data_IF_427522916908
#
_entry.id   IF_427522916908
#
_cell.length_a   1.000
_cell.length_b   1.000
_cell.length_c   1.000
_cell.angle_alpha   90.00
_cell.angle_beta   90.00
_cell.angle_gamma   90.00
#
_symmetry.space_group_name_H-M   'P 1'
#
loop_
_entity.id
_entity.type
_entity.pdbx_description
1 polymer ?
#
# COMPACT_ATOMS: atom_id res chain seq x y z
N UNK A 1 3.44 -14.52 2.73
CA UNK A 1 3.12 -13.13 1.68
C UNK A 1 3.99 -12.12 2.01
N UNK A 2 4.91 -11.78 0.71
CA UNK A 2 6.12 -11.46 0.24
C UNK A 2 5.77 -10.07 -0.48
N UNK A 3 6.68 -8.74 -0.86
CA UNK A 3 6.14 -8.15 -2.23
C UNK A 3 7.73 -8.12 -2.43
N UNK A 4 7.64 -8.59 -4.06
CA UNK A 4 8.79 -8.60 -4.63
C UNK A 4 8.93 -6.92 -5.17
N UNK A 5 10.32 -6.72 -5.25
CA UNK A 5 10.35 -5.33 -6.39
C UNK A 5 10.40 -5.42 -7.29
N UNK A 6 10.58 -6.46 -8.31
CA UNK A 6 10.46 -6.50 -9.54
C UNK A 6 9.17 -6.80 -10.16
N UNK A 7 7.91 -7.03 -9.60
CA UNK A 7 6.58 -6.98 -9.61
C UNK A 7 6.19 -5.65 -9.20
N UNK A 8 5.15 -5.81 -9.90
CA UNK A 8 3.89 -4.42 -9.51
C UNK A 8 2.80 -4.91 -9.01
N UNK A 9 2.25 -4.47 -7.82
CA UNK A 9 1.93 -5.65 -7.36
C UNK A 9 0.89 -4.31 -6.56
N UNK A 10 -0.83 -5.31 -6.93
CA UNK A 10 -1.84 -4.30 -6.65
C UNK A 10 -2.83 -4.90 -5.45
N UNK A 11 -3.20 -4.23 -4.55
CA UNK A 11 -3.80 -4.56 -3.63
C UNK A 11 -5.06 -3.80 -3.73
N UNK A 12 -6.24 -4.61 -3.97
CA UNK A 12 -7.59 -3.89 -4.44
C UNK A 12 -8.63 -4.32 -3.73
N UNK A 13 -9.73 -4.13 -4.52
CA UNK A 13 -11.35 -4.64 -4.45
C UNK A 13 -11.81 -4.99 -5.77
N UNK A 14 -11.66 -6.09 -5.99
CA UNK A 14 -12.25 -6.38 -7.95
C UNK A 14 -13.65 -6.03 -7.95
N UNK A 15 -14.65 -5.36 -6.90
CA UNK A 15 -16.13 -4.72 -6.71
C UNK A 15 -15.66 -3.46 -7.32
N UNK A 16 -14.97 -2.73 -6.85
CA UNK A 16 -14.55 -1.55 -7.42
C UNK A 16 -14.66 -1.07 -8.87
N UNK A 17 -15.39 -0.17 -9.20
CA UNK A 17 -15.09 0.07 -11.00
C UNK A 17 -13.89 0.90 -11.43
N UNK A 18 -13.21 1.73 -10.21
CA UNK A 18 -11.78 2.42 -10.31
C UNK A 18 -10.89 1.46 -10.67
N UNK A 19 -10.97 0.25 -9.34
CA UNK A 19 -9.98 -0.74 -9.31
C UNK A 19 -9.62 -1.98 -10.61
N UNK A 20 -11.05 -2.03 -11.18
CA UNK A 20 -10.81 -2.81 -12.73
C UNK A 20 -10.11 -2.01 -13.09
N UNK A 21 -9.87 -0.83 -13.87
CA UNK A 21 -9.39 0.43 -14.54
C UNK A 21 -8.06 0.49 -14.16
N UNK A 22 -7.59 0.32 -12.71
CA UNK A 22 -6.28 0.45 -12.58
C UNK A 22 -5.75 -0.61 -12.74
N UNK A 23 -6.60 -1.78 -12.87
CA UNK A 23 -5.58 -3.36 -12.86
C UNK A 23 -5.31 -3.16 -14.44
N UNK A 24 -6.24 -2.99 -15.22
CA UNK A 24 -6.03 -3.17 -16.76
C UNK A 24 -4.63 -1.91 -16.84
N UNK A 25 -5.07 -0.79 -16.58
CA UNK A 25 -3.53 0.02 -16.59
C UNK A 25 -2.53 -0.30 -15.85
N UNK A 26 -2.35 -1.76 -15.07
CA UNK A 26 -1.08 -1.84 -14.38
C UNK A 26 -0.42 -3.04 -15.39
N UNK A 27 -1.37 -3.88 -15.99
CA UNK A 27 -1.00 -4.68 -17.55
C UNK A 27 -0.36 -4.07 -18.14
N UNK A 28 -0.95 -2.81 -19.06
CA UNK A 28 -0.64 -1.66 -19.67
C UNK A 28 0.95 -1.80 -19.71
N UNK A 29 1.39 -1.41 -18.52
CA UNK A 29 2.77 -1.19 -17.63
C UNK A 29 3.92 -2.38 -18.06
N UNK A 30 3.66 -3.32 -17.56
CA UNK A 30 4.05 -4.57 -17.32
C UNK A 30 3.43 -5.69 -17.30
N UNK A 31 3.72 -7.22 -17.75
CA UNK A 31 3.52 -8.14 -17.41
C UNK A 31 3.83 -8.81 -16.51
N UNK A 32 4.61 -8.33 -14.98
CA UNK A 32 4.60 -9.22 -14.01
C UNK A 32 3.60 -8.08 -12.98
N UNK A 33 2.92 -8.31 -13.07
CA UNK A 33 1.65 -7.76 -11.93
C UNK A 33 0.95 -8.62 -11.09
N UNK A 34 0.97 -8.39 -9.71
CA UNK A 34 1.04 -9.72 -8.71
C UNK A 34 -0.57 -8.83 -8.47
N UNK A 35 -1.54 -9.37 -7.72
CA UNK A 35 -2.86 -8.94 -7.69
C UNK A 35 -3.45 -9.75 -6.54
N UNK A 36 -3.62 -8.37 -5.26
CA UNK A 36 -4.12 -9.18 -4.41
C UNK A 36 -5.24 -8.42 -4.17
N UNK A 37 -6.46 -9.28 -3.66
CA UNK A 37 -7.67 -8.71 -3.18
C UNK A 37 -7.70 -8.62 -1.64
N UNK A 38 -7.62 -7.55 -1.29
CA UNK A 38 -7.98 -7.43 0.26
C UNK A 38 -9.20 -7.58 1.05
N UNK A 39 -10.17 -8.18 -0.06
CA UNK A 39 -11.28 -8.55 0.43
C UNK A 39 -10.98 -9.67 1.32
N UNK A 40 -10.50 -10.61 -0.07
CA UNK A 40 -10.42 -12.25 0.52
C UNK A 40 -9.03 -12.98 0.92
N UNK A 41 -7.83 -11.86 0.65
CA UNK A 41 -6.87 -12.07 1.21
C UNK A 41 -6.22 -11.48 2.34
N UNK A 42 -6.15 -11.84 3.89
CA UNK A 42 -5.62 -11.34 4.75
C UNK A 42 -4.09 -10.88 4.58
N UNK A 43 -4.19 -9.29 4.64
CA UNK A 43 -2.32 -9.29 4.64
C UNK A 43 -2.01 -9.04 5.89
N UNK A 44 -0.45 -10.06 6.88
CA UNK A 44 -0.23 -9.51 7.65
C UNK A 44 0.36 -8.51 7.81
N UNK A 45 0.66 -8.26 9.44
CA UNK A 45 0.75 -6.85 10.19
C UNK A 45 2.36 -6.38 9.43
N UNK A 46 3.27 -7.30 8.97
CA UNK A 46 4.63 -7.58 8.65
C UNK A 46 4.46 -6.65 7.70
N UNK A 47 3.63 -6.92 6.67
CA UNK A 47 3.09 -6.66 5.01
C UNK A 47 2.79 -5.22 5.11
N UNK A 48 2.14 -4.82 6.01
CA UNK A 48 1.38 -3.63 6.30
C UNK A 48 2.27 -2.55 6.29
N UNK A 49 3.35 -3.10 7.28
CA UNK A 49 4.26 -2.26 7.68
C UNK A 49 5.19 -1.77 7.09
N UNK A 50 5.89 -2.33 5.88
CA UNK A 50 6.51 -2.34 4.59
C UNK A 50 6.20 -0.91 3.64
N UNK A 51 4.38 -1.78 3.33
CA UNK A 51 3.85 -0.81 2.39
C UNK A 51 3.29 0.51 3.19
N UNK A 52 3.39 0.76 4.31
CA UNK A 52 3.20 2.17 5.24
C UNK A 52 4.72 3.04 5.23
N UNK A 53 5.63 2.22 5.11
CA UNK A 53 7.03 2.60 5.37
C UNK A 53 7.49 3.05 3.67
N UNK A 54 6.66 2.33 2.97
CA UNK A 54 6.62 3.14 1.30
C UNK A 54 5.42 4.30 0.99
N UNK A 55 4.75 4.50 1.91
CA UNK A 55 3.83 5.49 1.44
C UNK A 55 4.20 6.67 2.80
N UNK A 56 5.33 7.09 3.70
CA UNK A 56 5.41 7.74 4.38
C UNK A 56 5.57 8.12 6.43
N UNK A 57 5.05 6.29 6.12
CA UNK A 57 4.50 6.19 7.86
C UNK A 57 2.90 6.67 8.45
N UNK A 58 2.43 7.14 7.60
CA UNK A 58 1.15 7.80 8.01
C UNK A 58 -0.30 6.47 7.67
N UNK A 59 -0.06 5.65 8.68
CA UNK A 59 -1.45 5.06 8.59
C UNK A 59 -2.95 5.64 8.59
N UNK A 60 -2.94 6.66 9.19
CA UNK A 60 -4.54 7.25 9.16
C UNK A 60 -5.14 7.61 7.60
N UNK A 61 -3.74 7.82 6.67
CA UNK A 61 -3.74 8.27 5.10
C UNK A 61 -4.63 6.83 4.75
N UNK A 62 -4.32 5.54 4.94
CA UNK A 62 -4.77 4.62 4.73
C UNK A 62 -6.23 4.23 4.86
N UNK A 63 -6.90 5.26 5.76
CA UNK A 63 -8.07 4.34 6.66
C UNK A 63 -9.09 5.36 5.77
N UNK A 64 -10.40 5.02 5.54
CA UNK A 64 -11.75 5.69 4.92
C UNK A 64 -12.28 5.98 6.08
N UNK A 65 -11.80 7.51 6.54
CA UNK A 65 -12.19 8.59 7.23
C UNK A 65 -14.09 8.59 7.78
N UNK A 66 -14.51 8.41 5.71
CA UNK A 66 -15.90 8.59 5.97
C UNK A 66 -16.78 7.56 6.21
N UNK A 67 -16.37 6.15 6.67
CA UNK A 67 -16.36 4.96 6.90
C UNK A 67 -17.39 4.73 7.94
N UNK A 68 -18.42 4.64 8.56
CA UNK A 68 -19.21 4.97 9.43
C UNK A 68 -18.42 3.76 10.72
N UNK A 69 -17.97 2.84 10.60
CA UNK A 69 -17.04 1.64 11.62
C UNK A 69 -16.06 2.75 12.17
N UNK A 70 -14.79 3.60 11.25
CA UNK A 70 -14.21 4.48 11.17
C UNK A 70 -14.27 5.53 12.65
N UNK A 71 -15.59 5.87 12.13
CA UNK A 71 -16.21 6.78 13.11
C UNK A 71 -16.31 6.49 14.66
N UNK A 72 -17.29 5.30 14.50
CA UNK A 72 -17.22 4.75 15.68
C UNK A 72 -16.58 3.76 16.49
N UNK A 73 -15.40 3.43 15.94
CA UNK A 73 -14.27 2.37 16.72
C UNK A 73 -12.90 3.39 16.45
N UNK A 74 -12.46 4.21 15.70
CA UNK A 74 -11.40 4.33 15.64
C UNK A 74 -11.37 6.03 15.75
N UNK A 75 -12.21 7.09 14.93
CA UNK A 75 -12.04 8.20 15.99
C UNK A 75 -12.21 8.63 16.97
N UNK A 76 -11.19 9.68 17.49
CA UNK A 76 -11.02 10.14 18.76
C UNK A 76 -10.51 8.87 19.90
N UNK A 77 -9.89 7.56 19.24
CA UNK A 77 -8.93 6.83 19.63
C UNK A 77 -7.70 7.51 19.58
N UNK A 78 -6.12 6.92 19.87
CA UNK A 78 -5.11 7.18 20.00
C UNK A 78 -4.46 6.03 19.96
N UNK A 79 -3.69 5.31 18.67
CA UNK A 79 -3.11 4.08 18.55
C UNK A 79 -1.69 4.16 18.67
N UNK A 80 -1.15 3.25 18.82
CA UNK A 80 0.48 2.69 18.65
C UNK A 80 1.17 2.42 17.11
N UNK A 81 1.87 2.69 16.24
CA UNK A 81 1.95 2.13 15.36
C UNK A 81 1.31 0.45 15.10
N UNK A 82 1.54 -0.37 16.25
CA UNK A 82 1.27 -1.83 15.99
C UNK A 82 -0.23 -1.85 16.14
N UNK A 83 -0.95 -0.83 16.94
CA UNK A 83 -2.31 -0.93 17.18
C UNK A 83 -3.17 -0.28 15.52
N UNK A 84 -2.41 0.22 14.70
CA UNK A 84 -2.41 1.00 13.03
C UNK A 84 -2.69 -0.59 12.58
N UNK A 85 -1.43 -1.17 12.68
CA UNK A 85 -1.37 -2.69 11.59
C UNK A 85 -2.42 -3.56 11.99
N UNK A 86 -2.62 -3.77 13.43
CA UNK A 86 -3.61 -4.67 13.53
C UNK A 86 -5.15 -4.28 13.16
N UNK A 87 -5.29 -2.77 13.03
CA UNK A 87 -6.51 -2.55 12.68
C UNK A 87 -6.48 -2.77 10.69
N UNK A 88 -5.09 -2.15 9.96
CA UNK A 88 -5.57 -2.68 8.63
C UNK A 88 -5.66 -4.42 8.74
N UNK A 89 -4.99 -5.00 9.40
CA UNK A 89 -5.10 -6.46 9.46
C UNK A 89 -6.48 -6.66 9.69
N UNK A 90 -7.17 -6.77 10.60
CA UNK A 90 -8.32 -7.29 11.46
C UNK A 90 -9.57 -6.51 10.67
N UNK A 91 -9.44 -4.98 9.91
CA UNK A 91 -10.63 -4.64 9.40
C UNK A 91 -10.37 -4.06 8.19
N UNK A 92 -10.09 -4.49 7.13
CA UNK A 92 -9.99 -4.57 5.93
C UNK A 92 -10.64 -3.92 4.85
N UNK A 93 -12.25 -3.67 5.25
CA UNK A 93 -13.25 -2.73 5.03
C UNK A 93 -12.92 -1.36 5.15
N UNK A 94 -12.17 -1.06 6.20
CA UNK A 94 -11.72 0.48 6.55
C UNK A 94 -10.79 1.11 5.62
N UNK A 95 -9.95 0.23 4.74
CA UNK A 95 -9.08 0.40 3.86
C UNK A 95 -9.66 1.09 2.59
N UNK A 96 -8.72 2.81 2.47
CA UNK A 96 -8.63 3.28 1.22
C UNK A 96 -8.04 2.41 0.38
N UNK A 97 -8.77 1.67 -0.94
CA UNK A 97 -8.28 1.26 -1.71
C UNK A 97 -8.18 2.03 -2.94
N UNK A 98 -7.77 1.80 -4.27
CA UNK A 98 -6.38 0.33 -4.40
C UNK A 98 -5.60 1.55 -4.17
N UNK A 99 -4.29 0.45 -3.49
CA UNK A 99 -3.16 0.54 -3.47
C UNK A 99 -1.94 0.00 -4.12
N UNK A 100 -1.14 0.80 -5.38
CA UNK A 100 0.07 -0.43 -5.84
C UNK A 100 1.52 -0.02 -5.32
N UNK A 101 2.34 -0.95 -5.22
CA UNK A 101 3.81 -1.39 -4.77
C UNK A 101 4.70 -1.76 -6.12
N UNK A 102 5.58 -1.15 -6.39
CA UNK A 102 6.71 -1.51 -7.18
C UNK A 102 7.48 -0.40 -6.70
N UNK A 103 8.82 -1.39 -7.14
CA UNK A 103 10.48 -0.45 -7.20
C UNK A 103 10.76 -0.51 -5.51
N UNK A 104 10.03 -1.00 -4.70
CA UNK A 104 10.23 -0.34 -3.32
C UNK A 104 9.30 0.95 -2.98
N UNK A 105 8.57 1.46 -3.56
CA UNK A 105 7.63 2.43 -3.73
C UNK A 105 6.01 1.91 -3.71
N UNK A 106 5.30 2.67 -2.63
CA UNK A 106 4.00 2.50 -2.76
C UNK A 106 3.62 3.62 -3.22
N UNK A 107 2.29 3.52 -3.63
CA UNK A 107 1.11 4.90 -4.06
C UNK A 107 -0.29 4.51 -3.41
N UNK A 108 -1.25 5.12 -2.60
CA UNK A 108 -2.53 5.06 -2.42
C UNK A 108 -3.43 5.72 -3.95
N UNK A 109 -4.03 5.48 -4.71
CA UNK A 109 -4.38 5.48 -6.29
C UNK A 109 -6.01 5.80 -6.44
N UNK A 110 -6.01 7.34 -6.04
CA UNK A 110 -7.63 7.68 -6.00
C UNK A 110 -8.09 7.34 -7.83
N UNK A 111 -6.95 7.51 -8.52
CA UNK A 111 -7.55 7.41 -9.96
C UNK A 111 -6.49 6.42 -10.55
N UNK A 112 -7.08 6.10 -11.66
CA UNK A 112 -6.17 4.50 -12.57
C UNK A 112 -5.07 5.09 -12.85
N UNK A 113 -4.94 6.38 -13.25
CA UNK A 113 -3.47 7.26 -14.09
C UNK A 113 -2.68 7.21 -13.09
N UNK A 114 -2.87 7.55 -11.66
CA UNK A 114 -1.95 7.80 -10.60
C UNK A 114 -0.88 6.55 -10.35
N UNK A 115 -0.93 5.68 -11.12
CA UNK A 115 0.09 4.81 -11.39
C UNK A 115 1.21 4.99 -12.23
N UNK A 116 0.80 5.96 -12.97
CA UNK A 116 2.18 6.48 -14.24
C UNK A 116 3.02 7.35 -13.37
N UNK A 117 2.37 7.87 -12.19
CA UNK A 117 3.45 9.05 -11.22
C UNK A 117 5.02 7.54 -10.82
N UNK A 118 4.92 6.50 -10.41
CA UNK A 118 5.38 5.12 -10.20
C UNK A 118 6.40 4.86 -11.41
N UNK A 119 6.05 5.24 -12.86
CA UNK A 119 6.63 5.00 -13.76
C UNK A 119 7.90 5.50 -14.11
N UNK A 120 7.61 7.25 -13.41
CA UNK A 120 8.46 8.02 -13.95
C UNK A 120 9.60 8.45 -12.86
N UNK A 121 10.09 6.82 -12.76
CA UNK A 121 11.32 7.44 -11.79
C UNK A 121 12.63 7.62 -12.57
N UNK A 122 13.22 9.17 -13.33
CA UNK A 122 13.95 9.42 -13.05
C UNK A 122 14.69 9.52 -12.23
N UNK A 123 15.81 8.69 -11.96
CA UNK A 123 17.15 8.75 -11.15
C UNK A 123 16.75 9.43 -9.89
N UNK A 124 16.80 9.21 -9.06
CA UNK A 124 16.97 9.99 -7.66
C UNK A 124 17.57 8.54 -6.47
N UNK A 125 18.32 8.76 -6.01
CA UNK A 125 19.71 8.12 -5.56
C UNK A 125 19.14 7.52 -4.20
N UNK A 126 19.01 6.39 -3.99
CA UNK A 126 18.23 6.12 -2.76
C UNK A 126 18.74 6.15 -1.39
N UNK A 127 17.68 7.12 -0.61
CA UNK A 127 18.16 6.65 1.16
C UNK A 127 18.30 5.67 0.97
N UNK A 128 19.87 5.38 1.72
CA UNK A 128 20.24 4.12 2.22
C UNK A 128 20.04 3.84 3.38
N UNK A 129 18.90 3.01 3.85
CA UNK A 129 18.59 2.50 5.22
C UNK A 129 20.10 2.67 6.04
N UNK A 130 19.83 3.16 7.45
CA UNK A 130 20.86 3.54 8.31
C UNK A 130 21.34 2.11 8.77
N UNK A 131 21.02 0.77 8.19
CA UNK A 131 22.06 -0.54 9.15
C UNK A 131 22.43 -0.98 8.10
N UNK A 132 22.55 -0.73 7.01
CA UNK A 132 23.68 -1.66 5.94
C UNK A 132 25.36 -0.38 5.90
N UNK A 133 25.48 0.33 6.82
CA UNK A 133 26.85 0.99 6.69
C UNK A 133 28.18 0.16 7.57
N UNK A 134 28.33 -0.91 6.63
CA UNK A 134 29.51 -1.76 7.24
C UNK A 134 30.72 -0.80 7.51
N UNK A 135 30.65 -0.61 8.70
CA UNK A 135 31.92 0.05 8.80
C UNK A 135 33.51 -0.73 8.38
N UNK A 136 33.34 -0.33 7.26
CA UNK A 136 34.78 -0.95 7.05
C UNK A 136 36.19 -0.45 7.44
N UNK A 137 36.73 -0.92 8.80
CA UNK A 137 37.82 -0.20 9.80
C UNK A 137 39.16 -0.72 8.86
#
# INVERSE_FOLDING_TARGET
>A
MQLHPNELTIIYDPALPTAKKLRAMAYSITNNVNEIDYTRTRISTTVWKEILYMLGNDPKSLLNKAHPDYQAKVKGNSFTMNGWLDILSNYPHLLRAPIVVTQGKAILCDNCNDILKLGKSTNTPSRKLPHLVRRDA
#
